data_IF_951110079275
#
_entry.id   IF_951110079275
#
_cell.length_a   1.000
_cell.length_b   1.000
_cell.length_c   1.000
_cell.angle_alpha   90.00
_cell.angle_beta   90.00
_cell.angle_gamma   90.00
#
_symmetry.space_group_name_H-M   'P 1'
#
loop_
_entity.id
_entity.type
_entity.pdbx_description
1 polymer ?
#
# COMPACT_ATOMS: atom_id res chain seq x y z
N UNK A 1 7.28 -1.63 9.66
CA UNK A 1 8.15 -2.31 8.13
C UNK A 1 8.71 -3.23 8.19
N UNK A 2 9.14 -3.91 9.15
CA UNK A 2 10.49 -5.12 9.29
C UNK A 2 9.14 -6.38 9.05
N UNK A 3 7.89 -6.28 8.73
CA UNK A 3 7.10 -7.57 8.36
C UNK A 3 6.86 -7.56 6.85
N UNK A 4 7.51 -6.52 6.04
CA UNK A 4 7.24 -6.30 4.44
C UNK A 4 7.91 -7.65 4.02
N UNK A 5 9.15 -7.62 4.43
CA UNK A 5 10.27 -8.29 3.88
C UNK A 5 9.98 -9.75 3.75
N UNK A 6 9.42 -10.24 4.92
CA UNK A 6 8.87 -11.70 5.14
C UNK A 6 7.33 -11.97 3.97
N UNK A 7 6.75 -11.20 3.46
CA UNK A 7 6.34 -10.86 2.51
C UNK A 7 6.59 -11.48 1.00
N UNK A 8 7.66 -11.04 0.75
CA UNK A 8 8.45 -11.05 -0.39
C UNK A 8 9.71 -12.82 -1.00
N UNK A 9 9.90 -12.94 0.80
CA UNK A 9 10.28 -14.29 0.55
C UNK A 9 9.99 -15.36 -0.14
N UNK A 10 10.46 -15.83 -1.19
CA UNK A 10 10.35 -16.72 -2.06
C UNK A 10 9.44 -16.27 -3.21
N UNK A 11 9.33 -14.98 -3.33
CA UNK A 11 8.58 -14.81 -4.17
C UNK A 11 8.91 -14.13 -5.92
N UNK A 12 9.05 -14.84 -7.34
CA UNK A 12 10.19 -14.15 -8.10
C UNK A 12 9.35 -12.97 -8.43
N UNK A 13 7.98 -12.98 -8.44
CA UNK A 13 7.17 -11.46 -8.34
C UNK A 13 6.16 -11.49 -7.67
N UNK A 14 5.64 -10.13 -6.88
CA UNK A 14 4.95 -9.76 -6.05
C UNK A 14 4.53 -8.23 -6.05
N UNK A 15 3.62 -8.01 -5.34
CA UNK A 15 2.48 -6.46 -5.63
C UNK A 15 2.26 -6.66 -3.87
N UNK A 16 2.49 -5.53 -3.06
CA UNK A 16 2.00 -5.62 -1.50
C UNK A 16 1.30 -4.05 -2.05
N UNK A 17 -0.13 -3.74 -1.59
CA UNK A 17 -0.47 -2.84 -0.75
C UNK A 17 -1.17 -2.32 0.33
N UNK A 18 -0.69 -1.24 0.56
CA UNK A 18 -1.57 -0.45 1.98
C UNK A 18 -2.53 0.54 1.71
N UNK A 19 -4.04 0.34 1.83
CA UNK A 19 -4.71 1.77 1.02
C UNK A 19 -4.94 2.36 2.46
N UNK A 20 -5.65 3.31 1.82
CA UNK A 20 -5.31 4.35 3.22
C UNK A 20 -6.92 4.05 3.49
N UNK A 21 -7.27 4.99 4.69
CA UNK A 21 -8.42 4.57 5.78
C UNK A 21 -9.63 4.26 4.93
N UNK A 22 -9.63 5.05 3.98
CA UNK A 22 -11.76 4.77 3.00
C UNK A 22 -11.42 3.77 2.05
N UNK A 23 -9.90 3.11 1.95
CA UNK A 23 -9.94 1.76 0.88
C UNK A 23 -10.31 2.36 -0.46
N UNK A 24 -9.79 3.05 -0.99
CA UNK A 24 -9.84 4.35 -2.10
C UNK A 24 -8.65 4.78 -2.88
N UNK A 25 -7.62 5.09 -2.10
CA UNK A 25 -6.02 5.59 -2.17
C UNK A 25 -5.16 4.08 -2.07
N UNK A 26 -4.01 4.50 -2.43
CA UNK A 26 -3.01 3.76 -1.59
C UNK A 26 -2.18 4.36 -1.45
N UNK A 27 -1.92 4.03 0.09
CA UNK A 27 -0.46 4.80 0.77
C UNK A 27 0.80 3.78 0.50
N UNK A 28 0.67 3.03 0.53
CA UNK A 28 2.15 2.26 0.06
C UNK A 28 1.68 1.11 -0.91
N UNK A 29 2.80 1.36 -1.76
CA UNK A 29 3.25 -0.04 -3.14
C UNK A 29 4.30 -0.59 -2.79
N UNK A 30 4.26 -1.80 -3.07
CA UNK A 30 5.34 -2.17 -2.95
C UNK A 30 5.38 -3.74 -3.94
N UNK A 31 6.57 -3.10 -4.70
CA UNK A 31 6.76 -3.74 -6.31
C UNK A 31 7.76 -4.58 -6.27
N UNK A 32 7.58 -5.88 -7.00
CA UNK A 32 8.54 -7.43 -7.19
C UNK A 32 8.55 -7.60 -8.48
N UNK A 33 9.13 -7.94 -10.02
CA UNK A 33 9.99 -6.93 -9.73
C UNK A 33 9.42 -5.51 -9.71
N UNK A 34 10.56 -4.35 -9.88
CA UNK A 34 9.98 -2.49 -9.68
C UNK A 34 8.76 -1.97 -10.73
N UNK A 35 9.00 -3.02 -12.34
CA UNK A 35 8.44 -2.61 -13.32
C UNK A 35 7.31 -3.49 -13.30
N UNK A 36 7.26 -4.70 -12.63
CA UNK A 36 5.54 -5.24 -12.58
C UNK A 36 4.58 -4.92 -13.18
N UNK A 37 4.04 -3.51 -12.57
CA UNK A 37 2.86 -2.07 -13.58
C UNK A 37 3.57 -1.14 -13.07
N UNK A 38 3.16 -0.27 -14.06
CA UNK A 38 3.56 1.34 -13.91
C UNK A 38 2.61 1.87 -12.41
N UNK A 39 2.76 2.15 -11.55
CA UNK A 39 2.40 2.40 -10.38
C UNK A 39 1.67 3.98 -11.34
N UNK A 40 -0.21 4.17 -10.54
CA UNK A 40 -0.97 4.61 -10.75
C UNK A 40 -1.65 5.47 -9.74
N UNK A 41 -1.23 6.10 -9.19
CA UNK A 41 -1.83 6.83 -7.85
C UNK A 41 -2.82 8.05 -7.89
N UNK A 42 -3.53 8.30 -7.12
CA UNK A 42 -4.59 9.62 -7.03
C UNK A 42 -5.89 8.93 -6.82
N UNK A 43 -7.03 9.69 -7.04
CA UNK A 43 -8.85 8.69 -6.70
C UNK A 43 -8.64 7.59 -7.36
N UNK A 44 -9.14 6.58 -6.64
CA UNK A 44 -9.51 5.03 -7.05
C UNK A 44 -8.21 4.00 -6.81
N UNK A 45 -7.21 5.02 -6.54
CA UNK A 45 -6.01 3.96 -6.74
C UNK A 45 -6.21 2.70 -6.24
N UNK A 46 -6.59 2.20 -5.30
CA UNK A 46 -6.70 0.97 -4.75
C UNK A 46 -7.14 -0.07 -5.63
N UNK A 47 -8.44 0.35 -6.02
CA UNK A 47 -8.93 -0.69 -6.95
C UNK A 47 -8.07 -0.46 -8.04
N UNK A 48 -7.80 0.09 -9.05
CA UNK A 48 -6.57 0.26 -9.96
C UNK A 48 -5.83 -0.37 -10.01
N UNK A 49 -4.80 -0.62 -8.95
CA UNK A 49 -4.02 -1.63 -8.48
C UNK A 49 -3.87 -3.12 -8.60
N UNK A 50 -5.04 -3.11 -7.54
CA UNK A 50 -5.49 -4.32 -7.51
C UNK A 50 -5.94 -4.92 -8.82
N UNK A 51 -6.65 -4.47 -9.91
CA UNK A 51 -6.71 -4.40 -11.14
C UNK A 51 -5.66 -4.78 -11.89
N UNK A 52 -4.54 -4.43 -12.13
CA UNK A 52 -3.30 -4.08 -12.68
C UNK A 52 -2.61 -5.34 -12.15
N UNK A 53 -2.91 -5.77 -10.63
CA UNK A 53 -1.95 -6.68 -10.51
C UNK A 53 -2.31 -7.98 -11.00
N UNK A 54 -3.52 -8.25 -10.83
CA UNK A 54 -4.60 -9.60 -11.43
C UNK A 54 -4.36 -9.62 -13.09
N UNK A 55 -3.97 -8.16 -13.95
CA UNK A 55 -3.87 -8.19 -15.33
C UNK A 55 -1.86 -8.92 -15.18
N UNK A 56 -1.23 -8.54 -14.41
CA UNK A 56 0.21 -8.66 -14.52
C UNK A 56 -0.04 -10.44 -14.05
N UNK A 57 -1.01 -10.69 -13.87
CA UNK A 57 -0.85 -12.73 -13.40
C UNK A 57 -0.64 -13.01 -12.18
N UNK A 58 -0.42 -11.67 -10.94
CA UNK A 58 0.27 -11.42 -9.53
C UNK A 58 -1.40 -11.22 -8.74
N UNK A 59 -1.98 -12.04 -7.72
CA UNK A 59 -2.87 -11.81 -6.96
C UNK A 59 -2.35 -10.85 -6.17
N UNK A 60 -2.56 -9.66 -5.98
CA UNK A 60 -2.16 -8.35 -5.26
C UNK A 60 -1.99 -8.77 -3.34
N UNK A 61 -1.38 -8.67 -2.66
CA UNK A 61 -1.27 -8.72 -1.23
C UNK A 61 -1.97 -7.45 -0.28
N UNK A 62 -2.85 -7.69 0.45
CA UNK A 62 -3.77 -6.30 1.07
C UNK A 62 -2.79 -6.22 2.28
N UNK A 63 -1.76 -5.59 2.33
CA UNK A 63 -1.28 -4.88 3.93
C UNK A 63 -2.37 -3.53 4.51
N UNK A 64 -3.32 -4.13 5.45
CA UNK A 64 -4.22 -3.44 6.17
C UNK A 64 -2.98 -3.72 7.62
N UNK A 65 -2.65 -1.72 7.61
CA UNK A 65 -1.82 -1.15 8.58
C UNK A 65 -2.46 0.16 9.50
N UNK A 66 -2.91 0.17 10.51
CA UNK A 66 -3.52 1.59 11.11
C UNK A 66 -2.47 2.35 10.31
N UNK A 67 -1.45 2.54 10.68
CA UNK A 67 0.39 3.42 10.65
C UNK A 67 0.51 4.03 9.30
N UNK A 68 -0.13 2.61 8.53
CA UNK A 68 0.12 3.34 6.94
C UNK A 68 -1.49 3.75 6.32
N UNK A 69 -2.34 3.41 6.98
CA UNK A 69 -3.55 4.07 6.42
C UNK A 69 -3.60 5.60 7.11
N UNK A 70 -3.03 5.66 7.85
CA UNK A 70 -2.75 7.28 8.03
C UNK A 70 -1.45 8.00 7.38
N UNK A 71 -2.09 8.69 6.41
CA UNK A 71 -1.17 9.60 5.70
C UNK A 71 -1.14 11.14 6.42
N UNK A 72 -0.05 11.60 6.05
CA UNK A 72 0.09 13.19 6.70
C UNK A 72 0.23 13.78 5.29
N UNK A 73 -0.90 14.48 4.92
CA UNK A 73 -1.06 15.36 3.81
C UNK A 73 -1.54 16.59 4.02
N UNK A 74 -1.73 17.00 5.03
CA UNK A 74 -2.24 18.62 5.90
C UNK A 74 -1.26 18.99 6.86
N UNK A 75 -0.54 19.86 7.61
CA UNK A 75 -0.25 20.94 8.71
C UNK A 75 -1.44 20.03 9.84
N UNK A 76 -2.80 20.14 9.61
CA UNK A 76 -3.92 19.81 10.66
C UNK A 76 -3.68 18.38 10.92
N UNK A 77 -3.37 17.43 10.25
CA UNK A 77 -2.96 15.97 10.43
C UNK A 77 -1.84 15.83 11.36
N UNK A 78 -1.25 16.66 11.68
CA UNK A 78 -0.15 16.91 12.74
C UNK A 78 -1.48 16.76 14.01
N UNK A 79 -2.63 16.94 14.08
CA UNK A 79 -2.67 17.05 15.33
C UNK A 79 -3.15 15.38 15.73
N UNK A 80 -3.42 14.87 15.16
CA UNK A 80 -3.73 13.65 15.12
C UNK A 80 -2.83 12.49 15.58
N UNK A 81 -1.56 12.69 14.87
CA UNK A 81 -0.36 11.72 15.05
C UNK A 81 -0.29 11.69 16.04
N UNK A 82 -0.65 11.95 17.59
CA UNK A 82 -0.19 11.23 19.05
C UNK A 82 -1.13 10.62 19.28
N UNK A 83 -1.86 10.29 18.66
CA UNK A 83 -3.08 9.18 18.58
C UNK A 83 -2.73 8.05 17.92
N UNK A 84 -1.86 8.03 16.86
CA UNK A 84 -0.99 6.79 16.28
C UNK A 84 0.21 6.49 16.69
N UNK A 85 1.04 7.34 17.82
CA UNK A 85 2.47 7.29 18.59
C UNK A 85 2.78 6.03 19.15
N UNK A 86 1.27 5.22 19.52
CA UNK A 86 1.70 4.27 21.04
C UNK A 86 1.32 2.77 20.18
N UNK A 87 1.34 2.09 19.52
CA UNK A 87 1.13 1.18 18.91
C UNK A 87 2.06 0.61 18.36
#
# INVERSE_FOLDING_TARGET
>A
LHNLRALLSNASQALILAPDATETGTNALLLRPPDLISPSFGPGSFHRHCLLARAAGVEPIIYRSPSLAFDIDLPSDLEHLSTFAIL
#
